data_IF_041411064736
#
_entry.id   IF_041411064736
#
_cell.length_a   1.000
_cell.length_b   1.000
_cell.length_c   1.000
_cell.angle_alpha   90.00
_cell.angle_beta   90.00
_cell.angle_gamma   90.00
#
_symmetry.space_group_name_H-M   'P 1'
#
loop_
_entity.id
_entity.type
_entity.pdbx_description
1 polymer ?
#
# COMPACT_ATOMS: atom_id res chain seq x y z
N UNK A 1 20.22 -19.37 -7.89
CA UNK A 1 18.70 -19.11 -7.46
C UNK A 1 18.78 -17.45 -7.88
N UNK A 2 18.11 -17.26 -9.36
CA UNK A 2 17.67 -15.80 -9.76
C UNK A 2 17.06 -15.18 -8.45
N UNK A 3 17.27 -13.86 -7.97
CA UNK A 3 16.51 -13.68 -6.72
C UNK A 3 15.87 -12.24 -7.82
N UNK A 4 14.52 -12.25 -7.87
CA UNK A 4 13.52 -11.39 -8.41
C UNK A 4 13.48 -10.28 -7.56
N UNK A 5 13.18 -9.37 -8.10
CA UNK A 5 12.63 -7.88 -7.33
C UNK A 5 11.28 -7.95 -6.72
N UNK A 6 11.19 -7.59 -6.24
CA UNK A 6 9.70 -7.27 -5.18
C UNK A 6 9.07 -5.86 -5.30
N UNK A 7 7.94 -5.61 -5.88
CA UNK A 7 6.89 -4.27 -5.44
C UNK A 7 6.94 -3.54 -4.04
N UNK A 8 7.67 -2.64 -3.79
CA UNK A 8 7.96 -1.92 -2.51
C UNK A 8 6.61 -1.84 -2.39
N UNK A 9 5.65 -1.27 -2.69
CA UNK A 9 4.31 -1.06 -2.25
C UNK A 9 3.12 -2.53 -1.92
N UNK A 10 3.38 -3.30 -2.70
CA UNK A 10 2.59 -4.68 -2.62
C UNK A 10 2.84 -5.55 -2.24
N UNK A 11 4.71 -5.72 -2.11
CA UNK A 11 5.80 -6.88 -2.00
C UNK A 11 5.32 -7.94 -3.28
N UNK A 12 4.53 -7.68 -4.68
CA UNK A 12 4.43 -9.26 -5.32
C UNK A 12 5.89 -8.87 -6.16
N UNK A 13 6.55 -9.84 -6.34
CA UNK A 13 7.09 -10.43 -7.74
C UNK A 13 7.10 -9.95 -8.74
N UNK A 14 7.91 -9.04 -9.31
CA UNK A 14 8.08 -8.67 -10.53
C UNK A 14 9.04 -9.41 -11.43
N UNK A 15 8.98 -9.25 -12.69
CA UNK A 15 9.63 -10.01 -13.78
C UNK A 15 11.09 -9.69 -13.96
N UNK A 16 11.52 -8.22 -13.02
CA UNK A 16 12.91 -7.95 -13.23
C UNK A 16 13.54 -9.10 -11.96
N UNK A 17 15.19 -9.42 -12.03
CA UNK A 17 16.39 -9.87 -11.27
C UNK A 17 16.57 -8.81 -10.98
N UNK A 18 17.30 -8.97 -9.43
CA UNK A 18 17.77 -8.10 -8.80
C UNK A 18 19.47 -7.62 -9.39
N UNK A 19 19.82 -8.39 -10.86
CA UNK A 19 21.19 -7.95 -11.69
C UNK A 19 20.76 -7.53 -12.93
N UNK A 20 19.66 -7.22 -13.13
CA UNK A 20 19.01 -6.76 -14.14
C UNK A 20 19.23 -5.12 -14.08
N UNK A 21 20.09 -4.47 -15.12
CA UNK A 21 20.33 -2.91 -14.97
C UNK A 21 19.31 -2.13 -14.82
N UNK A 22 19.62 -0.95 -13.78
CA UNK A 22 18.13 -0.53 -13.78
C UNK A 22 17.70 0.56 -14.78
N UNK A 23 18.06 1.09 -15.90
CA UNK A 23 17.88 1.37 -17.17
C UNK A 23 17.18 0.40 -18.12
N UNK A 24 16.64 -1.02 -17.87
CA UNK A 24 16.46 -1.75 -18.68
C UNK A 24 15.05 -1.97 -18.17
N UNK A 25 14.78 -1.60 -16.80
CA UNK A 25 13.77 -1.71 -15.79
C UNK A 25 12.63 -0.75 -16.04
N UNK A 26 11.32 -1.67 -16.41
CA UNK A 26 10.45 -0.42 -16.45
C UNK A 26 9.86 -0.24 -14.72
N UNK A 27 9.07 0.57 -14.55
CA UNK A 27 8.74 1.43 -13.89
C UNK A 27 9.06 1.18 -12.29
N UNK A 28 10.61 1.30 -12.54
CA UNK A 28 11.54 1.87 -11.38
C UNK A 28 12.04 3.06 -11.53
N UNK A 29 11.57 3.38 -9.92
CA UNK A 29 11.79 4.90 -9.59
C UNK A 29 12.90 4.85 -8.49
N UNK A 30 13.62 5.91 -9.46
CA UNK A 30 14.83 6.16 -8.87
C UNK A 30 14.60 6.61 -6.90
N UNK A 31 15.29 6.11 -6.42
CA UNK A 31 15.23 6.63 -4.72
C UNK A 31 14.43 5.78 -4.05
N UNK A 32 13.33 5.38 -5.05
CA UNK A 32 12.07 4.26 -4.45
C UNK A 32 12.19 3.22 -4.33
N UNK A 33 12.82 2.80 -5.52
CA UNK A 33 13.19 1.25 -5.99
C UNK A 33 11.99 0.59 -6.80
N UNK A 34 11.91 -0.59 -7.22
CA UNK A 34 10.86 -1.13 -8.21
C UNK A 34 9.60 -1.40 -7.98
N UNK A 35 8.16 -0.39 -8.43
CA UNK A 35 6.96 -0.84 -8.55
C UNK A 35 6.44 -2.19 -9.62
N UNK A 36 5.16 -2.71 -9.18
CA UNK A 36 4.49 -3.32 -10.64
C UNK A 36 3.66 -2.60 -11.28
N UNK A 37 3.57 -2.70 -12.74
CA UNK A 37 2.26 -1.82 -13.30
C UNK A 37 1.31 -1.77 -12.50
N UNK A 38 0.69 -2.10 -12.18
CA UNK A 38 -0.48 -1.89 -11.24
C UNK A 38 -0.57 -0.82 -10.32
N UNK A 39 0.69 -0.80 -9.66
CA UNK A 39 0.87 0.59 -8.21
C UNK A 39 1.94 1.65 -9.10
N UNK A 40 2.63 1.33 -9.77
CA UNK A 40 3.14 2.44 -10.76
C UNK A 40 1.70 3.36 -11.57
N UNK A 41 0.76 2.73 -12.55
CA UNK A 41 -0.43 2.98 -13.15
C UNK A 41 -1.43 4.12 -12.13
N UNK A 42 -1.72 3.44 -10.83
CA UNK A 42 -2.12 4.14 -9.81
C UNK A 42 -1.55 5.28 -9.09
N UNK A 43 -0.32 5.51 -9.15
CA UNK A 43 0.44 6.71 -8.72
C UNK A 43 0.53 7.71 -9.61
N UNK A 44 1.02 7.30 -10.69
CA UNK A 44 1.25 8.31 -11.78
C UNK A 44 0.52 8.28 -12.53
N UNK A 45 -0.98 7.82 -13.18
CA UNK A 45 -1.59 8.44 -14.02
C UNK A 45 -2.18 9.27 -13.69
N UNK A 46 -2.01 9.89 -15.25
CA UNK A 46 -2.23 11.49 -15.18
C UNK A 46 -3.69 11.77 -15.70
N UNK A 47 -4.58 12.62 -14.21
CA UNK A 47 -5.84 12.57 -14.57
C UNK A 47 -6.79 11.63 -13.86
N UNK A 48 -6.72 11.32 -12.40
CA UNK A 48 -7.87 11.20 -11.46
C UNK A 48 -8.57 12.55 -11.24
N UNK A 49 -9.25 13.26 -10.72
CA UNK A 49 -10.01 14.42 -10.59
C UNK A 49 -10.20 13.56 -9.09
N UNK A 50 -9.50 14.74 -8.10
CA UNK A 50 -9.30 14.16 -6.29
C UNK A 50 -10.66 13.46 -6.20
N UNK A 51 -10.73 12.24 -5.81
CA UNK A 51 -11.62 11.53 -4.92
C UNK A 51 -10.88 11.75 -3.60
N UNK A 52 -11.86 12.81 -3.04
CA UNK A 52 -11.28 13.10 -1.37
C UNK A 52 -12.00 11.59 -0.54
N UNK A 53 -10.51 10.97 -0.72
CA UNK A 53 -10.35 9.62 0.56
C UNK A 53 -10.04 10.47 2.10
N UNK A 54 -11.32 10.83 2.21
CA UNK A 54 -11.40 11.09 3.79
C UNK A 54 -10.99 10.29 4.63
N UNK A 55 -9.79 10.26 4.82
CA UNK A 55 -8.78 9.38 5.76
C UNK A 55 -9.14 10.26 7.02
N UNK A 56 -9.86 9.82 7.42
CA UNK A 56 -10.70 10.13 9.22
C UNK A 56 -9.42 8.98 9.85
N UNK A 57 -8.02 9.35 9.96
CA UNK A 57 -7.04 8.42 11.10
C UNK A 57 -8.37 9.10 12.31
N UNK A 58 -8.75 8.07 13.06
CA UNK A 58 -9.13 8.30 14.45
C UNK A 58 -7.78 9.01 15.06
N UNK A 59 -7.44 9.98 15.39
CA UNK A 59 -6.07 10.15 16.28
C UNK A 59 -6.65 8.91 17.51
N UNK A 60 -5.54 8.45 17.41
CA UNK A 60 -5.48 7.38 19.03
C UNK A 60 -5.15 8.01 20.13
N UNK A 61 -4.93 9.23 20.19
CA UNK A 61 -4.64 10.37 21.61
C UNK A 61 -6.26 10.20 22.39
N UNK A 62 -7.07 10.20 21.64
CA UNK A 62 -8.33 10.27 22.53
C UNK A 62 -9.50 9.53 22.83
N UNK A 63 -9.11 7.71 22.56
CA UNK A 63 -10.02 7.53 23.28
C UNK A 63 -10.26 7.12 24.88
N UNK A 64 -11.06 8.05 25.23
CA UNK A 64 -11.61 7.80 26.70
C UNK A 64 -13.10 7.73 26.54
N UNK A 65 -13.84 6.20 26.72
CA UNK A 65 -15.41 6.26 26.86
C UNK A 65 -16.25 6.43 25.80
N UNK A 66 -16.25 4.90 24.95
CA UNK A 66 -17.51 4.18 24.70
C UNK A 66 -17.12 2.59 24.48
N UNK A 67 -17.07 2.23 25.34
CA UNK A 67 -17.28 0.38 25.48
C UNK A 67 -17.86 -0.18 26.72
N UNK A 68 -18.79 0.18 26.91
CA UNK A 68 -19.84 -0.27 28.04
C UNK A 68 -21.21 -0.77 28.14
N UNK A 69 -21.88 -0.81 26.98
CA UNK A 69 -23.25 -1.38 26.79
C UNK A 69 -24.03 -1.98 26.05
N UNK A 70 -22.43 -3.02 25.35
CA UNK A 70 -23.30 -4.14 24.34
C UNK A 70 -22.53 -5.24 24.28
N UNK A 71 -22.88 -6.20 26.10
CA UNK A 71 -23.05 -7.34 25.93
C UNK A 71 -24.28 -7.45 26.91
N UNK A 72 -25.66 -8.03 26.34
CA UNK A 72 -26.29 -9.06 26.12
C UNK A 72 -25.98 -10.07 27.64
N UNK A 73 -27.32 -9.78 28.57
CA UNK A 73 -28.20 -10.94 27.97
C UNK A 73 -27.46 -12.58 27.51
N UNK A 74 -27.21 -13.17 28.25
CA UNK A 74 -27.00 -14.74 28.29
C UNK A 74 -27.09 -15.69 29.55
N UNK A 75 -28.47 -16.09 30.01
CA UNK A 75 -28.62 -17.67 30.92
C UNK A 75 -28.04 -17.40 32.59
N UNK A 76 -29.26 -17.14 33.41
CA UNK A 76 -29.41 -18.28 34.26
C UNK A 76 -30.99 -18.26 35.30
#
# INVERSE_FOLDING_TARGET
MEQKELCIRCGKITSYSINTPITARLYFVEGSGQLCEECFNELYSVARPLKSEDSHTPCFSCRNEIQATVKSNEKE
#
